data_IF_781562717526
#
_entry.id   IF_781562717526
#
_cell.length_a   1.000
_cell.length_b   1.000
_cell.length_c   1.000
_cell.angle_alpha   90.00
_cell.angle_beta   90.00
_cell.angle_gamma   90.00
#
_symmetry.space_group_name_H-M   'P 1'
#
loop_
_entity.id
_entity.type
_entity.pdbx_description
1 polymer ?
#
# COMPACT_ATOMS: atom_id res chain seq x y z
N UNK A 1 6.38 5.04 10.59
CA UNK A 1 5.35 3.99 9.74
C UNK A 1 4.18 4.98 9.55
N UNK A 2 3.61 5.59 10.85
CA UNK A 2 2.31 6.31 10.29
C UNK A 2 2.20 7.08 8.91
N UNK A 3 3.23 7.85 8.60
CA UNK A 3 3.40 8.70 7.66
C UNK A 3 2.86 8.01 6.49
N UNK A 4 3.63 6.60 6.59
CA UNK A 4 3.94 5.62 5.10
C UNK A 4 2.44 5.35 4.82
N UNK A 5 1.87 4.72 6.09
CA UNK A 5 0.42 4.45 5.82
C UNK A 5 -0.52 5.30 5.54
N UNK A 6 -0.62 6.66 5.85
CA UNK A 6 -1.50 7.61 5.95
C UNK A 6 -0.87 7.93 3.90
N UNK A 7 0.13 8.48 3.63
CA UNK A 7 0.22 8.71 2.48
C UNK A 7 -0.21 7.24 1.62
N UNK A 8 -0.08 5.87 1.46
CA UNK A 8 -0.86 5.51 0.63
C UNK A 8 -2.08 4.79 0.90
N UNK A 9 -2.85 5.50 1.79
CA UNK A 9 -4.10 5.55 1.84
C UNK A 9 -4.37 6.74 1.14
N UNK A 10 -3.98 7.98 1.26
CA UNK A 10 -4.27 8.83 0.21
C UNK A 10 -4.11 8.57 -1.42
N UNK A 11 -2.87 7.95 -1.44
CA UNK A 11 -2.70 7.39 -3.09
C UNK A 11 -4.05 6.55 -3.25
N UNK A 12 -4.32 5.61 -2.73
CA UNK A 12 -5.62 4.65 -3.29
C UNK A 12 -6.78 5.61 -3.03
N UNK A 13 -7.00 6.41 -2.13
CA UNK A 13 -8.51 7.42 -2.18
C UNK A 13 -8.37 8.31 -3.37
N UNK A 14 -7.03 8.24 -3.87
CA UNK A 14 -6.87 9.57 -4.95
C UNK A 14 -7.59 8.69 -6.19
N UNK A 15 -6.95 7.16 -6.07
CA UNK A 15 -6.79 6.75 -7.72
C UNK A 15 -8.30 5.77 -7.84
N UNK A 16 -8.98 5.55 -6.41
CA UNK A 16 -9.83 4.83 -6.87
C UNK A 16 -10.48 4.31 -5.53
N UNK A 17 -11.02 3.36 -4.80
CA UNK A 17 -11.82 3.03 -3.35
C UNK A 17 -10.67 2.38 -2.41
N UNK A 18 -10.66 2.87 -1.64
CA UNK A 18 -10.47 2.01 -0.47
C UNK A 18 -11.57 1.05 0.26
N UNK A 19 -10.75 -0.11 -0.15
CA UNK A 19 -11.52 -1.48 0.14
C UNK A 19 -11.44 -1.94 1.73
N UNK A 20 -10.55 -1.80 2.38
CA UNK A 20 -9.94 -2.80 3.49
C UNK A 20 -9.04 -1.79 4.26
N UNK A 21 -8.63 -1.62 5.69
CA UNK A 21 -7.83 -1.63 6.09
C UNK A 21 -7.45 -2.62 7.39
N UNK A 22 -6.35 -3.25 7.60
CA UNK A 22 -5.91 -4.02 8.53
C UNK A 22 -4.33 -3.85 9.46
N UNK A 23 -4.52 -3.78 10.39
CA UNK A 23 -3.42 -3.85 11.61
C UNK A 23 -2.93 -5.55 12.03
N UNK A 24 -1.65 -6.09 11.93
CA UNK A 24 -1.09 -7.44 12.29
C UNK A 24 -0.70 -7.09 13.46
N UNK A 25 -0.62 -7.23 14.58
CA UNK A 25 0.14 -7.33 15.64
C UNK A 25 1.24 -8.28 16.09
N UNK A 26 2.58 -8.58 15.37
CA UNK A 26 3.52 -9.70 15.87
C UNK A 26 4.32 -8.84 16.58
N UNK A 27 4.75 -10.25 17.93
CA UNK A 27 4.99 -9.80 19.08
C UNK A 27 6.50 -8.94 18.87
N UNK A 28 7.06 -8.64 17.65
CA UNK A 28 8.42 -7.47 17.78
C UNK A 28 8.12 -6.99 16.21
N UNK A 29 7.11 -6.82 15.53
CA UNK A 29 6.58 -6.12 14.75
C UNK A 29 5.62 -5.70 13.99
N UNK A 30 5.19 -4.58 13.86
CA UNK A 30 3.14 -4.37 13.53
C UNK A 30 3.24 -4.15 12.13
N UNK A 31 2.91 -5.03 11.42
CA UNK A 31 2.18 -5.19 9.86
C UNK A 31 1.26 -4.15 9.58
N UNK A 32 0.59 -3.42 8.45
CA UNK A 32 -0.43 -2.55 8.26
C UNK A 32 -0.83 -2.91 6.87
N UNK A 33 -1.99 -3.45 6.57
CA UNK A 33 -2.42 -3.91 5.23
C UNK A 33 -3.15 -2.60 5.26
N UNK A 34 -3.35 -2.27 3.66
CA UNK A 34 -4.11 -1.48 2.83
C UNK A 34 -4.64 -2.28 1.41
N UNK A 35 -6.30 -2.36 1.33
CA UNK A 35 -6.95 -3.28 -0.31
C UNK A 35 -7.17 -1.67 -0.48
N UNK A 36 -7.06 -1.96 -1.69
CA UNK A 36 -7.94 -0.71 -2.90
C UNK A 36 -8.52 -1.54 -3.87
N UNK A 37 -9.20 -0.97 -4.40
CA UNK A 37 -9.70 -0.96 -6.02
C UNK A 37 -9.38 0.23 -6.91
N UNK A 38 -8.40 -0.16 -7.66
CA UNK A 38 -8.00 1.09 -8.90
C UNK A 38 -8.33 0.61 -10.15
N UNK A 39 -9.38 1.48 -11.04
CA UNK A 39 -9.57 1.15 -12.41
C UNK A 39 -9.98 -0.64 -12.90
N UNK A 40 -10.95 -0.79 -12.05
CA UNK A 40 -11.13 -2.68 -11.75
C UNK A 40 -10.02 -3.53 -11.50
N UNK A 41 -9.23 -3.19 -10.83
CA UNK A 41 -7.94 -3.78 -10.50
C UNK A 41 -7.88 -3.78 -9.04
N UNK A 42 -7.34 -4.98 -8.56
CA UNK A 42 -7.19 -4.88 -6.86
C UNK A 42 -5.93 -4.60 -6.79
N UNK A 43 -5.82 -3.95 -5.54
CA UNK A 43 -4.43 -3.40 -5.10
C UNK A 43 -4.16 -3.50 -3.72
N UNK A 44 -3.08 -4.84 -3.08
CA UNK A 44 -2.44 -4.70 -1.75
C UNK A 44 -1.50 -3.85 -1.62
N UNK A 45 -1.24 -3.22 -0.45
CA UNK A 45 -0.20 -2.89 -0.03
C UNK A 45 0.23 -3.24 1.35
N UNK A 46 1.15 -3.42 1.91
CA UNK A 46 1.87 -4.16 3.16
C UNK A 46 2.70 -3.21 3.23
N UNK A 47 2.67 -2.92 4.90
CA UNK A 47 3.51 -1.93 5.25
C UNK A 47 3.99 -2.41 6.93
N UNK A 48 5.28 -2.44 6.92
CA UNK A 48 6.03 -3.44 8.04
C UNK A 48 7.25 -2.47 8.61
N UNK A 49 6.97 -2.39 9.92
CA UNK A 49 8.05 -1.56 10.28
C UNK A 49 9.53 -2.09 10.77
N UNK A 50 10.70 -1.89 9.61
CA UNK A 50 12.17 -2.64 10.09
C UNK A 50 12.82 -1.90 11.08
N UNK A 51 12.66 -0.65 11.23
CA UNK A 51 13.54 0.09 12.18
C UNK A 51 12.72 1.36 12.59
N UNK A 52 12.21 2.58 13.87
CA UNK A 52 11.40 3.28 14.15
C UNK A 52 11.82 4.27 12.83
N UNK A 53 12.98 4.41 12.58
CA UNK A 53 12.99 5.11 11.17
C UNK A 53 12.76 4.74 9.75
N UNK A 54 13.16 3.47 9.49
CA UNK A 54 12.65 2.88 8.29
C UNK A 54 11.35 1.75 8.25
N UNK A 55 10.59 1.87 7.19
CA UNK A 55 9.31 1.07 6.98
C UNK A 55 9.78 0.31 5.45
N UNK A 56 9.50 -0.60 5.38
CA UNK A 56 9.12 -1.86 4.24
C UNK A 56 7.84 -1.54 3.31
N UNK A 57 7.84 -0.96 2.55
CA UNK A 57 6.72 -0.70 1.76
C UNK A 57 6.65 -1.56 0.11
N UNK A 58 5.45 -2.74 0.39
CA UNK A 58 5.52 -3.71 -0.45
C UNK A 58 4.17 -3.62 -1.35
N UNK A 59 3.89 -2.90 -2.26
CA UNK A 59 2.89 -2.82 -3.02
C UNK A 59 2.32 -3.86 -4.45
N UNK A 60 1.66 -4.61 -4.14
CA UNK A 60 0.95 -5.30 -5.48
C UNK A 60 -0.08 -4.80 -5.80
N UNK A 61 -0.44 -4.70 -7.37
CA UNK A 61 -1.65 -4.79 -7.86
C UNK A 61 -1.91 -5.76 -8.87
N UNK A 62 -3.09 -6.62 -8.91
CA UNK A 62 -3.66 -7.20 -10.33
C UNK A 62 -4.60 -7.11 -10.78
N UNK A 63 -4.72 -7.18 -11.94
CA UNK A 63 -5.58 -7.31 -13.23
C UNK A 63 -6.83 -8.04 -12.58
N UNK A 64 -8.22 -7.40 -13.14
CA UNK A 64 -9.53 -8.44 -12.75
C UNK A 64 -9.24 -9.49 -12.90
N UNK A 65 -8.72 -10.25 -13.64
CA UNK A 65 -8.22 -11.47 -14.26
C UNK A 65 -7.39 -12.47 -13.06
N UNK A 66 -6.56 -11.57 -12.08
CA UNK A 66 -5.54 -11.90 -11.57
C UNK A 66 -4.10 -12.14 -12.10
N UNK A 67 -3.84 -11.74 -12.95
CA UNK A 67 -2.83 -11.70 -13.44
C UNK A 67 -2.16 -10.39 -13.04
N UNK A 68 -0.66 -10.24 -13.01
CA UNK A 68 0.37 -9.15 -12.29
C UNK A 68 0.35 -7.65 -12.77
N UNK A 69 -0.06 -6.89 -12.38
CA UNK A 69 0.01 -5.60 -12.86
C UNK A 69 1.11 -4.68 -12.19
N UNK A 70 2.52 -4.70 -13.15
CA UNK A 70 3.75 -3.88 -12.13
C UNK A 70 3.56 -2.23 -12.60
N UNK A 71 3.06 -2.33 -13.95
CA UNK A 71 3.25 -0.89 -14.10
C UNK A 71 2.37 0.09 -12.90
N UNK A 72 1.14 -0.24 -12.55
CA UNK A 72 0.18 0.05 -11.69
C UNK A 72 0.63 -0.01 -10.13
N UNK A 73 1.44 -0.87 -10.11
CA UNK A 73 2.05 -1.31 -8.71
C UNK A 73 3.23 -0.13 -8.52
N UNK A 74 4.55 -0.08 -9.35
CA UNK A 74 5.55 1.09 -9.76
C UNK A 74 5.11 2.72 -9.40
N UNK A 75 4.13 2.63 -10.19
CA UNK A 75 3.28 3.82 -10.04
C UNK A 75 2.58 4.35 -8.61
N UNK A 76 2.16 3.64 -8.00
CA UNK A 76 1.58 3.98 -6.34
C UNK A 76 2.41 3.94 -5.73
N UNK A 77 3.90 3.22 -5.44
CA UNK A 77 4.84 2.79 -5.11
C UNK A 77 5.31 4.64 -4.71
N UNK A 78 5.90 4.97 -6.26
CA UNK A 78 5.88 6.42 -6.50
C UNK A 78 5.10 7.29 -6.31
N UNK A 79 3.90 6.88 -6.18
CA UNK A 79 3.30 8.30 -5.76
C UNK A 79 3.09 8.21 -4.46
N UNK A 80 3.46 6.77 -3.62
CA UNK A 80 3.28 6.90 -2.29
C UNK A 80 4.88 7.79 -1.64
N UNK A 81 5.73 7.57 -2.43
CA UNK A 81 7.23 8.20 -1.82
C UNK A 81 7.04 9.30 -2.40
N UNK A 82 6.62 9.95 -3.33
CA UNK A 82 6.29 11.82 -2.96
C UNK A 82 5.05 12.44 -2.58
N UNK A 83 4.46 11.48 -1.83
CA UNK A 83 3.47 11.84 -1.02
C UNK A 83 3.96 11.98 0.50
N UNK A 84 5.25 11.72 1.14
CA UNK A 84 6.51 11.56 2.03
C UNK A 84 7.27 12.80 2.07
N UNK A 85 7.29 13.55 1.22
CA UNK A 85 8.01 14.62 0.94
C UNK A 85 7.80 15.99 2.16
#
# INVERSE_FOLDING_TARGET
MDEVFGAAKKVVNNLGTLVNESTFYNQNTAVRTIEGKINQRNVYIRIESVDPKMCNCIVQARTRAGGVDVELAHYIDKEIALGLK
#
